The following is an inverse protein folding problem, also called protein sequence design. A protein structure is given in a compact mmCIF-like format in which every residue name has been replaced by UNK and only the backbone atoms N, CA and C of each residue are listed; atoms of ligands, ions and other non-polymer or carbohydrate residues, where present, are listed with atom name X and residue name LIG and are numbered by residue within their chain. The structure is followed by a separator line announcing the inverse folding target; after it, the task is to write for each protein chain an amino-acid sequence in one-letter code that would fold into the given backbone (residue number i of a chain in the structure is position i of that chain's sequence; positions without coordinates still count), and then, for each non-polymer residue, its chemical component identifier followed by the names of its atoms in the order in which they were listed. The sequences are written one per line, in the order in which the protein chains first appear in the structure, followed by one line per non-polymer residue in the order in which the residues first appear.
data_IF_534606626120
#
_entry.id   IF_534606626120
#
_cell.length_a   1.000
_cell.length_b   1.000
_cell.length_c   1.000
_cell.angle_alpha   90.00
_cell.angle_beta   90.00
_cell.angle_gamma   90.00
#
_symmetry.space_group_name_H-M   'P 1'
#
loop_
_entity.id
_entity.type
_entity.pdbx_description
1 polymer ?
#
# COMPACT_ATOMS: atom_id res chain seq x y z
N UNK A 1 4.69 1.38 -9.23
CA UNK A 1 4.83 1.68 -8.08
C UNK A 1 3.63 1.49 -7.42
N UNK A 2 3.46 0.32 -6.07
CA UNK A 2 2.82 -0.56 -5.14
C UNK A 2 2.76 -0.04 -4.02
N UNK A 3 1.20 -0.45 -3.48
CA UNK A 3 1.02 0.00 -1.88
C UNK A 3 0.16 -0.78 -1.65
N UNK A 4 0.02 -1.37 -0.11
CA UNK A 4 -0.67 -2.42 0.24
C UNK A 4 -1.51 -2.13 0.86
N UNK A 5 -2.48 -2.79 0.55
CA UNK A 5 -4.07 -2.63 1.33
C UNK A 5 -4.06 -3.21 2.59
N UNK A 6 -4.86 -3.35 3.30
CA UNK A 6 -4.80 -3.93 4.82
C UNK A 6 -6.29 -3.18 5.15
N UNK A 7 -7.52 -4.17 5.26
CA UNK A 7 -8.92 -4.03 5.33
C UNK A 7 -9.63 -2.70 5.06
N UNK A 8 -9.94 -1.81 5.45
CA UNK A 8 -10.71 -0.31 4.17
C UNK A 8 -9.45 0.24 4.11
N UNK A 9 -8.07 -0.28 4.67
CA UNK A 9 -7.10 1.57 4.66
C UNK A 9 -6.34 0.89 3.57
N UNK A 10 -5.08 1.26 3.77
CA UNK A 10 -3.64 1.15 3.25
C UNK A 10 -2.62 1.67 4.27
N UNK A 11 -1.07 1.10 4.19
CA UNK A 11 -0.32 1.44 4.96
C UNK A 11 0.34 2.63 5.28
N UNK A 12 0.27 3.56 5.93
CA UNK A 12 1.04 4.76 5.53
C UNK A 12 2.73 4.92 5.96
N UNK A 13 3.55 5.77 5.54
CA UNK A 13 5.09 5.14 5.32
C UNK A 13 5.54 5.33 6.85
N UNK A 14 4.50 5.54 7.93
CA UNK A 14 4.98 5.41 9.29
C UNK A 14 4.85 4.03 9.63
N UNK A 15 4.15 2.91 8.41
CA UNK A 15 3.97 1.37 9.50
C UNK A 15 2.58 1.54 9.75
N UNK A 16 1.80 2.49 9.59
CA UNK A 16 0.47 2.54 9.88
C UNK A 16 -1.35 2.34 9.19
N UNK A 17 -2.12 1.64 9.55
CA UNK A 17 -3.22 1.67 8.80
C UNK A 17 -3.58 3.26 8.64
N UNK A 18 -3.77 3.95 7.21
CA UNK A 18 -4.47 4.60 7.15
C UNK A 18 -5.38 4.77 6.09
N UNK A 19 -6.53 5.94 6.19
CA UNK A 19 -7.53 6.05 5.04
C UNK A 19 -7.09 6.64 4.18
N UNK A 20 -6.34 7.72 4.16
CA UNK A 20 -5.44 8.45 3.39
C UNK A 20 -4.84 7.74 1.91
N UNK A 21 -5.13 8.32 0.78
CA UNK A 21 -4.54 8.13 -0.44
C UNK A 21 -3.45 8.67 -0.87
N UNK A 22 -3.20 9.17 -0.48
CA UNK A 22 -2.56 10.31 -0.58
C UNK A 22 -0.42 9.63 -0.81
N UNK A 23 -0.33 9.90 -2.19
CA UNK A 23 0.74 8.86 -2.46
C UNK A 23 1.81 9.58 -1.40
N UNK A 24 2.36 10.43 -1.69
CA UNK A 24 2.86 11.34 -0.32
C UNK A 24 3.28 10.51 0.54
N UNK A 25 1.81 10.39 1.39
CA UNK A 25 1.68 9.50 2.92
C UNK A 25 1.67 8.09 2.92
N UNK A 26 1.55 7.36 1.77
CA UNK A 26 1.43 5.77 1.37
C UNK A 26 2.82 5.26 1.51
N UNK A 27 3.06 4.42 2.01
CA UNK A 27 4.07 3.17 2.06
C UNK A 27 4.19 3.00 0.81
N UNK A 28 5.25 3.32 -0.08
CA UNK A 28 5.33 2.96 -1.40
C UNK A 28 6.46 1.70 -1.52
N UNK A 29 6.53 0.69 -2.76
CA UNK A 29 7.44 -0.10 -3.41
C UNK A 29 7.75 -0.13 -4.47
N UNK A 30 8.91 -0.16 -4.77
CA UNK A 30 9.04 0.17 -6.04
C UNK A 30 8.99 -0.86 -7.05
N UNK A 31 9.36 -2.22 -6.33
CA UNK A 31 8.96 -4.05 -7.03
C UNK A 31 7.75 -3.97 -6.40
N UNK A 32 6.85 -5.12 -7.16
CA UNK A 32 5.79 -6.05 -6.87
C UNK A 32 6.02 -6.91 -5.67
N UNK A 33 7.23 -7.40 -6.00
CA UNK A 33 7.56 -8.20 -5.08
C UNK A 33 7.88 -8.26 -3.75
N UNK A 34 8.42 -7.02 -3.52
CA UNK A 34 8.63 -6.51 -1.99
C UNK A 34 7.39 -6.39 -1.65
N UNK A 35 6.59 -5.61 -2.08
CA UNK A 35 5.14 -5.24 -1.44
C UNK A 35 4.42 -6.45 -1.36
N UNK A 36 4.39 -7.80 -1.96
CA UNK A 36 3.90 -9.22 -2.07
C UNK A 36 4.22 -9.53 -0.36
N UNK A 37 5.53 -9.99 -0.46
CA UNK A 37 6.36 -10.09 0.86
C UNK A 37 6.21 -9.90 2.10
N UNK A 38 5.94 -8.19 1.81
CA UNK A 38 5.53 -7.28 3.23
C UNK A 38 3.78 -7.30 3.19
N UNK A 39 2.66 -7.27 2.20
CA UNK A 39 1.59 -7.96 2.62
C UNK A 39 1.50 -9.16 2.91
N UNK A 40 1.94 -10.11 2.79
CA UNK A 40 1.78 -11.45 2.95
C UNK A 40 1.97 -11.42 4.78
N UNK A 41 3.03 -10.61 5.12
CA UNK A 41 3.54 -10.69 6.19
C UNK A 41 2.16 -10.17 7.21
N UNK A 42 1.35 -9.34 6.62
CA UNK A 42 0.20 -8.25 7.79
C UNK A 42 -0.84 -8.51 7.18
N UNK A 43 -1.11 -10.03 6.34
CA UNK A 43 -2.28 -9.78 5.81
C UNK A 43 -3.10 -8.81 4.84
N UNK A 44 -2.25 -8.08 3.97
CA UNK A 44 -2.67 -7.92 2.94
C UNK A 44 -2.83 -7.90 1.80
N UNK A 45 -3.38 -7.04 1.05
CA UNK A 45 -3.28 -6.93 -0.33
C UNK A 45 -2.72 -5.97 -1.58
N UNK A 46 -1.95 -6.26 -2.11
CA UNK A 46 -1.08 -5.58 -3.18
C UNK A 46 -1.77 -4.60 -4.35
N UNK A 47 -2.10 -3.58 -4.43
CA UNK A 47 -2.34 -2.88 -5.59
C UNK A 47 -1.01 -1.67 -5.87
N UNK A 48 -1.73 -1.28 -7.38
CA UNK A 48 -0.82 -0.74 -8.19
C UNK A 48 -1.08 1.22 -7.56
N UNK A 49 -0.47 2.18 -7.71
CA UNK A 49 -0.23 3.21 -7.07
C UNK A 49 -1.58 3.84 -8.31
N UNK A 50 -0.85 3.55 -9.55
CA UNK A 50 -1.60 4.20 -10.34
C UNK A 50 -3.68 3.95 -10.47
N UNK A 51 -3.88 2.59 -9.87
CA UNK A 51 -4.96 2.01 -9.03
C UNK A 51 -5.88 3.05 -8.54
N UNK A 52 -4.83 3.44 -7.42
CA UNK A 52 -5.60 3.98 -6.55
C UNK A 52 -5.67 5.42 -5.97
N UNK A 53 -4.76 6.20 -7.66
CA UNK A 53 -4.95 7.77 -7.45
C UNK A 53 -6.11 8.02 -8.97
N UNK A 54 -6.32 7.25 -9.54
CA UNK A 54 -7.58 6.88 -10.73
C UNK A 54 -9.05 6.95 -10.03
N UNK A 55 -9.54 7.39 -8.82
CA UNK A 55 -10.67 6.64 -8.10
C UNK A 55 -10.90 7.34 -6.89
#
# INVERSE_FOLDING_TARGET
MYVVKVFHGYISKEGRRTRDKTPRNLLVFYTKKDSEKFADKIGGRVKKLEEITKA
#
